data_IF_943748638573
#
_entry.id   IF_943748638573
#
_cell.length_a   1.000
_cell.length_b   1.000
_cell.length_c   1.000
_cell.angle_alpha   90.00
_cell.angle_beta   90.00
_cell.angle_gamma   90.00
#
_symmetry.space_group_name_H-M   'P 1'
#
loop_
_entity.id
_entity.type
_entity.pdbx_description
1 polymer ?
#
# COMPACT_ATOMS: atom_id res chain seq x y z
N UNK A 1 -46.98 -33.54 30.31
CA UNK A 1 -46.22 -31.88 29.59
C UNK A 1 -44.51 -31.84 29.15
N UNK A 2 -44.11 -32.13 28.10
CA UNK A 2 -43.07 -32.00 27.52
C UNK A 2 -42.16 -30.78 27.97
N UNK A 3 -41.65 -30.81 28.75
CA UNK A 3 -40.73 -29.22 28.99
C UNK A 3 -39.51 -29.14 27.48
N UNK A 4 -39.55 -29.02 26.86
CA UNK A 4 -38.65 -29.13 25.59
C UNK A 4 -37.74 -27.92 26.17
N UNK A 5 -36.61 -28.05 27.05
CA UNK A 5 -35.65 -26.59 27.15
C UNK A 5 -34.88 -26.12 25.84
N UNK A 6 -35.08 -25.31 24.57
CA UNK A 6 -34.30 -25.28 23.86
C UNK A 6 -33.80 -24.17 24.23
N UNK A 7 -32.28 -24.79 24.67
CA UNK A 7 -31.24 -24.26 25.13
C UNK A 7 -30.43 -23.42 23.76
N UNK A 8 -30.66 -22.31 23.78
CA UNK A 8 -30.32 -21.51 22.53
C UNK A 8 -28.76 -20.86 23.06
N UNK A 9 -27.90 -21.99 22.01
CA UNK A 9 -26.47 -21.50 21.98
C UNK A 9 -26.24 -20.49 21.74
N UNK A 10 -25.99 -19.21 22.59
CA UNK A 10 -25.45 -17.79 22.09
C UNK A 10 -24.04 -18.08 21.64
N UNK A 11 -23.52 -18.48 20.41
CA UNK A 11 -22.18 -18.67 19.79
C UNK A 11 -21.93 -16.93 20.25
N UNK A 12 -21.45 -16.33 21.44
CA UNK A 12 -21.04 -14.85 21.45
C UNK A 12 -19.29 -15.43 20.79
N UNK A 13 -20.05 -14.58 19.14
CA UNK A 13 -18.32 -15.30 18.42
C UNK A 13 -17.77 -14.01 19.45
N UNK A 14 -16.63 -14.44 19.86
CA UNK A 14 -15.41 -13.80 20.24
C UNK A 14 -14.75 -13.13 18.99
N UNK A 15 -14.65 -12.73 18.12
CA UNK A 15 -14.24 -11.73 17.29
C UNK A 15 -12.97 -10.50 18.10
N UNK A 16 -12.38 -11.19 18.65
CA UNK A 16 -10.71 -10.33 19.65
C UNK A 16 -10.79 -9.61 18.83
N UNK A 17 -10.50 -8.40 19.34
CA UNK A 17 -9.86 -7.05 18.93
C UNK A 17 -8.27 -7.90 17.83
N UNK A 18 -8.45 -7.65 16.63
CA UNK A 18 -7.08 -7.98 15.58
C UNK A 18 -6.01 -7.37 16.67
N UNK A 19 -4.92 -8.18 16.69
CA UNK A 19 -3.53 -7.51 17.30
C UNK A 19 -3.03 -6.30 16.36
N UNK A 20 -2.07 -5.11 17.18
CA UNK A 20 -1.73 -4.16 17.05
C UNK A 20 -1.12 -4.78 15.56
N UNK A 21 -0.20 -5.58 15.68
CA UNK A 21 0.82 -6.07 14.25
C UNK A 21 -0.52 -5.89 12.56
N UNK A 22 -1.47 -6.84 12.97
CA UNK A 22 -2.66 -7.43 12.04
C UNK A 22 -3.13 -5.63 11.67
N UNK A 23 -3.38 -5.03 12.33
CA UNK A 23 -4.21 -3.35 12.09
C UNK A 23 -3.09 -2.70 11.36
N UNK A 24 -1.58 -2.64 11.77
CA UNK A 24 -0.60 -1.67 11.39
C UNK A 24 -0.37 -2.57 9.90
N UNK A 25 -0.44 -3.93 9.60
CA UNK A 25 0.11 -4.22 8.50
C UNK A 25 -1.26 -3.92 7.20
N UNK A 26 -2.69 -3.95 7.78
CA UNK A 26 -3.73 -3.73 6.94
C UNK A 26 -3.49 -2.06 6.44
N UNK A 27 -3.10 -1.22 7.49
CA UNK A 27 -3.64 0.15 7.55
C UNK A 27 -2.18 0.18 6.12
N UNK A 28 -1.30 -0.59 6.56
CA UNK A 28 0.46 -0.30 5.49
C UNK A 28 -0.25 -0.93 4.03
N UNK A 29 -1.30 -1.80 4.08
CA UNK A 29 -1.51 -2.16 2.75
C UNK A 29 -2.61 -0.88 2.11
N UNK A 30 -3.36 -0.40 2.76
CA UNK A 30 -4.48 0.96 2.27
C UNK A 30 -3.39 1.77 1.94
N UNK A 31 -2.56 1.98 2.76
CA UNK A 31 -1.49 3.26 2.14
C UNK A 31 -1.05 3.17 1.00
N UNK A 32 -0.41 1.23 0.44
CA UNK A 32 0.14 1.25 -0.65
C UNK A 32 -0.85 1.08 -1.56
N UNK A 33 -2.11 0.41 -1.75
CA UNK A 33 -2.89 0.34 -2.46
C UNK A 33 -3.45 1.62 -2.62
N UNK A 34 -3.16 2.97 -1.65
CA UNK A 34 -3.41 4.36 -2.34
C UNK A 34 -2.67 5.29 -3.08
N UNK A 35 -1.13 4.69 -2.96
CA UNK A 35 0.01 4.88 -3.68
C UNK A 35 0.33 4.74 -4.77
N UNK A 36 -0.28 3.10 -4.68
CA UNK A 36 -0.06 2.37 -6.15
C UNK A 36 -1.21 2.46 -7.28
N UNK A 37 -2.53 2.79 -6.91
CA UNK A 37 -3.55 2.89 -7.68
C UNK A 37 -3.70 4.17 -8.66
N UNK A 38 -3.10 3.76 -9.53
CA UNK A 38 -2.84 5.22 -10.06
C UNK A 38 -3.28 5.12 -11.52
N UNK A 39 -3.80 5.97 -12.29
CA UNK A 39 -4.42 5.99 -13.92
C UNK A 39 -3.78 7.22 -14.15
N UNK A 40 -3.12 7.16 -15.39
CA UNK A 40 -2.16 8.11 -16.42
C UNK A 40 -3.11 9.25 -16.60
N UNK A 41 -4.08 9.58 -15.86
CA UNK A 41 -5.14 10.72 -15.99
C UNK A 41 -4.90 11.35 -15.46
N UNK A 42 -4.96 10.70 -13.52
CA UNK A 42 -5.42 11.10 -12.46
C UNK A 42 -4.50 12.53 -12.27
N UNK A 43 -4.26 13.50 -11.42
CA UNK A 43 -4.30 14.58 -10.82
C UNK A 43 -3.08 14.13 -9.52
N UNK A 44 -1.50 15.15 -9.78
CA UNK A 44 -0.84 15.15 -8.89
C UNK A 44 -1.35 15.57 -7.10
N UNK A 45 -1.78 16.59 -7.37
CA UNK A 45 -2.68 17.18 -6.17
C UNK A 45 -3.47 16.23 -5.40
N UNK A 46 -4.58 15.82 -6.26
CA UNK A 46 -5.40 14.74 -5.27
C UNK A 46 -4.82 13.72 -5.14
N UNK A 47 -4.13 13.29 -5.53
CA UNK A 47 -2.88 12.05 -5.36
C UNK A 47 -2.53 12.76 -3.82
N UNK A 48 -1.77 13.10 -3.99
CA UNK A 48 -0.84 13.73 -2.81
C UNK A 48 -1.70 14.06 -1.21
N UNK A 49 -3.12 14.32 -1.58
CA UNK A 49 -4.32 14.51 -0.68
C UNK A 49 -5.04 13.62 -0.30
N UNK A 50 -4.80 12.99 -1.17
CA UNK A 50 -5.23 10.87 -0.90
C UNK A 50 -4.46 10.22 0.52
N UNK A 51 -2.75 10.33 0.20
CA UNK A 51 -2.09 10.17 1.08
C UNK A 51 -1.97 11.13 2.31
N UNK A 52 -1.86 12.10 2.97
CA UNK A 52 -1.78 12.91 4.02
C UNK A 52 -2.64 12.33 4.95
N UNK A 53 -3.81 11.65 4.66
CA UNK A 53 -4.83 10.69 5.40
C UNK A 53 -3.70 9.32 6.38
N UNK A 54 -2.31 8.76 5.58
CA UNK A 54 -1.91 7.77 6.02
C UNK A 54 -0.85 8.37 6.89
N UNK A 55 0.18 9.50 6.47
CA UNK A 55 1.09 9.88 6.75
C UNK A 55 1.34 10.79 8.00
N UNK A 56 2.27 10.66 8.64
CA UNK A 56 2.84 11.91 9.46
C UNK A 56 2.99 12.79 8.73
N UNK A 57 2.71 14.44 9.44
CA UNK A 57 3.01 15.50 8.63
C UNK A 57 4.75 15.45 8.51
N UNK A 58 5.46 15.54 9.12
CA UNK A 58 6.72 14.93 8.96
C UNK A 58 6.88 14.26 7.13
N UNK A 59 6.72 12.97 7.30
CA UNK A 59 6.58 11.84 6.23
C UNK A 59 5.69 12.56 5.25
N UNK A 60 4.77 12.89 5.36
CA UNK A 60 3.90 13.75 4.10
C UNK A 60 5.00 14.78 3.50
N UNK A 61 5.97 15.84 3.94
CA UNK A 61 6.61 16.95 4.04
C UNK A 61 7.50 16.27 3.08
N UNK A 62 8.16 15.53 3.86
CA UNK A 62 9.18 14.37 2.72
C UNK A 62 8.64 13.89 1.71
N UNK A 63 7.69 12.91 1.21
CA UNK A 63 7.08 12.81 0.47
C UNK A 63 6.82 13.51 -0.55
N UNK A 64 6.28 14.68 -0.22
CA UNK A 64 5.62 15.63 -1.47
C UNK A 64 6.77 16.28 -2.02
N UNK A 65 7.91 16.77 -1.09
CA UNK A 65 9.12 17.98 -1.53
C UNK A 65 10.10 16.91 -2.62
N UNK A 66 10.19 15.43 -2.23
CA UNK A 66 11.27 14.64 -2.69
C UNK A 66 10.40 14.37 -4.45
N UNK A 67 11.23 14.25 -5.36
CA UNK A 67 10.79 13.87 -6.92
C UNK A 67 10.88 12.72 -6.49
N UNK A 68 10.57 11.67 -5.84
CA UNK A 68 10.52 10.36 -5.88
C UNK A 68 8.69 10.07 -6.25
N UNK A 69 7.70 11.10 -5.56
CA UNK A 69 6.39 10.83 -5.88
C UNK A 69 5.54 10.76 -7.18
N UNK A 70 6.06 11.79 -8.10
CA UNK A 70 5.89 11.46 -8.93
C UNK A 70 5.75 10.62 -9.89
N UNK A 71 6.83 9.70 -9.77
CA UNK A 71 7.75 8.90 -10.69
C UNK A 71 6.30 7.29 -10.89
N UNK A 72 5.73 7.46 -10.02
CA UNK A 72 4.53 6.39 -10.05
C UNK A 72 3.38 6.79 -11.15
N UNK A 73 3.42 8.30 -10.83
CA UNK A 73 2.01 8.56 -12.17
C UNK A 73 3.27 9.41 -13.90
N UNK A 74 3.98 9.02 -13.26
CA UNK A 74 5.21 9.16 -14.64
C UNK A 74 5.32 7.95 -15.52
N UNK A 75 5.43 6.96 -14.75
CA UNK A 75 4.88 5.37 -15.33
C UNK A 75 3.61 5.07 -15.65
N UNK A 76 2.52 5.86 -14.77
CA UNK A 76 0.95 4.96 -15.59
C UNK A 76 1.38 6.02 -17.13
N UNK A 77 1.79 7.25 -17.30
CA UNK A 77 1.67 8.14 -18.20
C UNK A 77 2.38 7.53 -19.13
N UNK A 78 3.47 7.17 -18.93
CA UNK A 78 4.57 6.54 -20.07
C UNK A 78 4.44 5.42 -20.47
N UNK A 79 3.68 4.41 -19.93
CA UNK A 79 3.03 3.51 -20.36
C UNK A 79 1.55 3.18 -20.64
N UNK A 80 1.18 4.68 -20.80
CA UNK A 80 -0.54 4.75 -21.26
C UNK A 80 -1.08 3.81 -20.60
N UNK A 81 -1.11 3.65 -19.02
CA UNK A 81 -1.68 2.33 -18.60
C UNK A 81 -2.52 3.00 -17.03
N UNK A 82 -2.94 2.04 -16.44
CA UNK A 82 -3.19 2.14 -14.99
C UNK A 82 -2.23 0.96 -14.16
N UNK A 83 -1.90 1.90 -13.02
CA UNK A 83 -0.79 1.02 -11.81
C UNK A 83 -1.58 0.38 -11.08
N UNK A 84 -1.64 -0.93 -10.40
CA UNK A 84 -2.13 -1.39 -9.02
C UNK A 84 -1.53 -2.08 -8.54
N UNK A 85 -1.51 -2.34 -7.49
CA UNK A 85 -0.86 -2.89 -6.30
C UNK A 85 -1.87 -4.35 -6.83
N UNK A 86 -1.19 -5.40 -6.52
CA UNK A 86 -1.80 -6.64 -7.04
C UNK A 86 -1.84 -7.24 -5.42
N UNK A 87 -0.67 -7.74 -4.71
CA UNK A 87 0.00 -8.33 -3.61
C UNK A 87 1.09 -7.44 -2.73
N UNK A 88 0.86 -7.16 -1.37
CA UNK A 88 1.96 -6.95 -0.86
C UNK A 88 1.76 -8.05 0.78
N UNK A 89 3.59 -8.31 1.15
CA UNK A 89 3.47 -9.02 2.33
C UNK A 89 4.33 -8.55 3.04
N UNK A 90 4.06 -8.00 4.26
CA UNK A 90 4.77 -7.09 5.20
C UNK A 90 5.81 -8.70 6.25
N UNK A 91 6.49 -8.51 6.63
CA UNK A 91 7.33 -9.21 7.23
C UNK A 91 7.76 -8.01 8.78
N UNK A 92 7.63 -8.30 10.18
CA UNK A 92 8.07 -7.38 10.71
C UNK A 92 8.83 -7.80 10.95
N UNK A 93 10.13 -6.30 11.42
CA UNK A 93 11.46 -6.35 11.92
C UNK A 93 12.10 -5.71 12.43
N UNK A 94 10.96 -4.88 13.64
CA UNK A 94 10.90 -4.68 15.21
C UNK A 94 9.74 -4.44 15.45
N UNK A 95 9.54 -4.78 16.75
CA UNK A 95 7.96 -4.64 17.24
C UNK A 95 7.79 -3.74 18.85
N UNK A 96 6.92 -2.62 19.04
CA UNK A 96 6.79 -1.96 20.40
C UNK A 96 5.55 -2.13 20.85
N UNK A 97 5.04 -1.65 21.83
CA UNK A 97 3.59 -1.27 22.17
C UNK A 97 3.28 -0.18 21.41
N UNK A 98 3.64 0.90 20.74
CA UNK A 98 3.62 2.18 19.66
C UNK A 98 3.84 2.20 18.49
N UNK A 99 4.83 1.70 17.86
CA UNK A 99 5.68 1.13 16.76
C UNK A 99 5.69 -0.16 16.37
N UNK A 100 5.78 -0.21 15.07
CA UNK A 100 6.06 -1.75 14.27
C UNK A 100 7.01 -1.07 12.95
N UNK A 101 7.90 -1.95 13.08
CA UNK A 101 8.24 -1.91 11.55
C UNK A 101 8.36 -3.03 10.95
N UNK A 102 7.94 -2.84 9.80
CA UNK A 102 8.05 -4.14 9.01
C UNK A 102 8.94 -3.72 7.38
N UNK A 103 10.03 -4.95 7.18
CA UNK A 103 10.29 -5.03 6.01
C UNK A 103 8.58 -5.12 4.84
N UNK A 104 9.00 -5.27 3.69
CA UNK A 104 8.00 -5.66 2.66
C UNK A 104 8.07 -6.08 0.54
N UNK A 105 7.38 -6.76 0.81
CA UNK A 105 7.81 -7.12 -0.66
C UNK A 105 6.12 -6.78 -1.59
N UNK A 106 6.22 -5.76 -2.53
CA UNK A 106 4.95 -5.99 -3.51
C UNK A 106 5.40 -6.09 -4.94
N UNK A 107 3.39 -6.41 -5.45
CA UNK A 107 3.60 -6.92 -6.60
C UNK A 107 3.18 -5.68 -7.42
N UNK A 108 3.52 -4.71 -8.05
CA UNK A 108 2.57 -3.96 -9.03
C UNK A 108 2.52 -4.25 -10.37
N UNK A 109 1.12 -4.37 -10.50
CA UNK A 109 0.54 -4.70 -12.17
C UNK A 109 0.19 -3.50 -12.72
N UNK A 110 0.99 -3.27 -14.08
CA UNK A 110 0.69 -2.45 -15.22
C UNK A 110 -0.35 -3.04 -16.14
N UNK A 111 -1.86 -2.04 -16.20
CA UNK A 111 -2.84 -2.83 -16.64
C UNK A 111 -3.04 -1.58 -17.92
N UNK A 112 -3.36 -2.52 -19.34
CA UNK A 112 -3.97 -1.12 -20.85
C UNK A 112 -5.13 -0.94 -20.37
N UNK A 113 -5.50 0.00 -21.04
CA UNK A 113 -6.62 0.77 -21.27
C UNK A 113 -7.86 -0.46 -21.82
N UNK A 114 -7.59 -1.73 -21.80
CA UNK A 114 -7.97 -2.94 -22.18
C UNK A 114 -8.35 -3.52 -20.88
N UNK A 115 -7.95 -3.33 -20.24
CA UNK A 115 -8.14 -4.18 -18.59
C UNK A 115 -7.08 -5.27 -18.79
N UNK A 116 -5.62 -5.73 -19.86
CA UNK A 116 -5.02 -6.64 -20.02
C UNK A 116 -3.79 -6.02 -19.17
N UNK A 117 -3.48 -6.89 -18.30
CA UNK A 117 -1.76 -6.97 -17.71
C UNK A 117 -1.04 -6.90 -18.50
N UNK A 118 -0.21 -5.65 -18.66
CA UNK A 118 0.82 -5.41 -19.51
C UNK A 118 2.04 -6.32 -18.93
N UNK A 119 2.51 -5.84 -17.66
CA UNK A 119 3.79 -5.92 -17.18
C UNK A 119 3.47 -6.49 -15.29
N UNK A 120 4.17 -6.93 -15.08
CA UNK A 120 3.65 -7.22 -13.29
C UNK A 120 5.95 -6.95 -12.74
N UNK A 121 5.79 -6.32 -11.67
CA UNK A 121 6.79 -5.20 -11.17
C UNK A 121 7.08 -5.86 -9.42
N UNK A 122 8.51 -6.46 -9.22
CA UNK A 122 8.73 -6.75 -7.83
C UNK A 122 9.42 -5.35 -7.14
N UNK A 123 9.17 -4.94 -6.41
CA UNK A 123 9.28 -4.03 -5.18
C UNK A 123 9.88 -4.65 -4.25
N UNK A 124 10.53 -4.08 -2.97
CA UNK A 124 11.15 -3.78 -1.85
C UNK A 124 10.91 -2.67 -1.14
N UNK A 125 10.62 -2.81 0.17
CA UNK A 125 10.32 -1.67 0.87
C UNK A 125 10.84 -1.85 2.34
N UNK A 126 10.31 -0.99 3.20
CA UNK A 126 10.33 -0.78 4.89
C UNK A 126 9.83 0.43 4.95
N UNK A 127 8.63 -0.19 6.13
CA UNK A 127 7.54 1.02 6.70
C UNK A 127 7.52 1.00 8.18
N UNK A 128 7.62 1.78 8.35
CA UNK A 128 7.42 2.48 10.10
C UNK A 128 5.71 3.01 10.43
N UNK A 129 4.67 2.11 10.71
CA UNK A 129 3.76 2.28 11.34
C UNK A 129 3.38 2.81 13.09
N UNK A 130 3.07 3.85 13.07
CA UNK A 130 3.33 4.04 14.72
C UNK A 130 1.86 4.09 14.87
N UNK A 131 1.11 4.54 16.66
CA UNK A 131 0.10 4.88 16.64
C UNK A 131 0.41 6.28 17.13
N UNK A 132 -0.80 7.15 16.98
CA UNK A 132 -1.32 8.40 17.62
C UNK A 132 -2.38 8.98 18.35
N UNK A 133 -2.36 9.75 18.69
CA UNK A 133 -3.53 10.22 19.16
C UNK A 133 -5.05 10.56 18.17
N UNK A 134 -4.83 10.28 17.13
CA UNK A 134 -5.50 10.35 16.03
C UNK A 134 -5.18 8.81 15.11
N UNK A 135 -5.09 7.93 15.61
CA UNK A 135 -4.75 6.93 15.13
C UNK A 135 -3.59 6.28 14.41
N UNK A 136 -3.81 5.34 13.80
CA UNK A 136 -2.40 4.80 13.02
C UNK A 136 -1.95 6.05 12.00
N UNK A 137 -0.53 5.85 11.64
CA UNK A 137 0.16 6.68 11.10
C UNK A 137 1.25 5.81 10.46
N UNK A 138 1.72 6.66 9.16
CA UNK A 138 2.79 5.63 8.63
C UNK A 138 4.00 7.04 8.82
N UNK A 139 5.18 7.05 9.94
CA UNK A 139 6.24 7.80 10.37
C UNK A 139 7.52 7.40 9.14
N UNK A 140 7.75 6.49 8.30
CA UNK A 140 8.71 6.44 7.54
C UNK A 140 8.34 5.55 6.38
N UNK A 141 8.30 5.67 5.39
CA UNK A 141 8.03 4.84 3.96
C UNK A 141 9.18 4.61 3.10
N UNK A 142 9.93 3.51 2.64
CA UNK A 142 10.58 3.16 1.64
C UNK A 142 11.02 2.02 0.51
N UNK A 143 10.47 2.03 -0.38
CA UNK A 143 10.92 1.90 -1.64
C UNK A 143 11.18 1.94 -3.04
N UNK A 144 11.98 3.56 -2.59
CA UNK A 144 12.20 4.04 -3.98
C UNK A 144 11.54 4.21 -4.69
N UNK A 145 11.87 4.85 -6.32
CA UNK A 145 11.33 5.07 -6.98
C UNK A 145 10.69 4.31 -8.19
N UNK A 146 10.04 4.49 -9.13
CA UNK A 146 10.16 4.44 -10.34
C UNK A 146 11.00 4.48 -11.48
N UNK A 147 12.26 3.63 -11.58
CA UNK A 147 12.54 4.13 -12.78
C UNK A 147 12.04 4.04 -14.14
N UNK A 148 12.20 3.97 -15.12
CA UNK A 148 12.04 3.94 -17.04
C UNK A 148 12.36 2.49 -16.85
N UNK A 149 13.90 2.08 -16.28
CA UNK A 149 14.42 1.00 -16.16
C UNK A 149 13.76 -0.32 -15.83
N UNK A 150 12.57 0.15 -14.80
CA UNK A 150 11.82 -1.24 -13.85
C UNK A 150 10.32 -1.40 -15.26
N UNK A 151 10.70 -0.73 -15.70
CA UNK A 151 8.94 -0.48 -17.20
C UNK A 151 9.02 -0.61 -18.28
N UNK A 152 10.52 -0.16 -18.76
CA UNK A 152 10.35 0.20 -19.88
C UNK A 152 11.72 -1.41 -20.37
N UNK A 153 10.79 -2.01 -21.02
CA UNK A 153 11.75 -3.38 -21.72
C UNK A 153 12.33 -2.77 -21.94
N UNK A 154 13.93 -3.08 -22.33
CA UNK A 154 15.35 -2.26 -23.16
C UNK A 154 14.94 -2.69 -24.45
N UNK A 155 14.67 -1.66 -24.93
CA UNK A 155 14.65 -1.60 -26.59
C UNK A 155 16.27 -1.50 -27.05
N UNK A 156 16.56 -2.61 -27.80
CA UNK A 156 17.27 -3.48 -28.99
C UNK A 156 18.19 -4.01 -27.96
N UNK A 157 18.44 -5.55 -28.76
CA UNK A 157 18.48 -5.70 -30.33
C UNK A 157 17.45 -5.66 -31.41
N UNK A 158 17.05 -5.22 -32.07
CA UNK A 158 16.33 -5.53 -33.48
C UNK A 158 17.30 -6.54 -34.28
N UNK A 159 16.93 -7.79 -34.85
CA UNK A 159 17.66 -8.12 -36.25
C UNK A 159 16.09 -8.65 -36.86
#
# INVERSE_FOLDING_TARGET
MVLVIVSVLLIVSACGKPSFKKEAAAFGESYKKAQYTVNRTDDLTDMKEKLKFYLTEHEYQEYTQDSMFPSVLEAAKDQDCQIKLKKITFTPSDESDDRIEFDYEMMIQFIDQKGKVKKEIKKKGAMTVIKTESGLKISRDWDGRLYPSDYQSSLQSRS
#
